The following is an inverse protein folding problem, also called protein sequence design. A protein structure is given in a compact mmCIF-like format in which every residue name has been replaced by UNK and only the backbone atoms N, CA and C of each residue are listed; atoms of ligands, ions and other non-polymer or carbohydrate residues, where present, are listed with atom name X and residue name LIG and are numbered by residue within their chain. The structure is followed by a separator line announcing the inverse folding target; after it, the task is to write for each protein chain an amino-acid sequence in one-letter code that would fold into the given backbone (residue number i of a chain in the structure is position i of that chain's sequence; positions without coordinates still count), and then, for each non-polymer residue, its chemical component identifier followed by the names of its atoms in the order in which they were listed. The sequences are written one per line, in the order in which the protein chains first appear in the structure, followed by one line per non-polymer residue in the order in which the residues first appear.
data_IF_497156218558
#
_entry.id   IF_497156218558
#
_cell.length_a   1.000
_cell.length_b   1.000
_cell.length_c   1.000
_cell.angle_alpha   90.00
_cell.angle_beta   90.00
_cell.angle_gamma   90.00
#
_symmetry.space_group_name_H-M   'P 1'
#
loop_
_entity.id
_entity.type
_entity.pdbx_description
1 polymer ?
#
# COMPACT_ATOMS: atom_id res chain seq x y z
N UNK A 1 -42.07 -38.75 144.19
CA UNK A 1 -43.00 -38.47 143.33
C UNK A 1 -43.02 -37.17 142.51
N UNK A 2 -41.61 -36.56 142.27
CA UNK A 2 -41.16 -35.38 141.56
C UNK A 2 -40.47 -36.49 140.38
N UNK A 3 -40.26 -37.37 140.25
CA UNK A 3 -39.52 -37.78 139.01
C UNK A 3 -40.63 -38.21 137.91
N UNK A 4 -41.73 -38.67 138.33
CA UNK A 4 -42.82 -39.25 137.65
C UNK A 4 -43.24 -38.18 136.78
N UNK A 5 -43.40 -37.05 137.09
CA UNK A 5 -44.49 -35.52 136.84
C UNK A 5 -43.34 -34.93 135.54
N UNK A 6 -42.05 -35.21 136.05
CA UNK A 6 -41.11 -34.62 134.98
C UNK A 6 -41.30 -35.61 133.25
N UNK A 7 -41.32 -36.91 133.32
CA UNK A 7 -41.39 -37.87 132.49
C UNK A 7 -42.29 -37.14 132.00
N UNK A 8 -44.03 -37.13 132.46
CA UNK A 8 -45.05 -37.32 131.82
C UNK A 8 -45.20 -35.84 130.92
N UNK A 9 -44.44 -35.02 131.57
CA UNK A 9 -44.60 -33.43 131.15
C UNK A 9 -43.58 -33.66 129.48
N UNK A 10 -42.30 -34.67 129.28
CA UNK A 10 -41.80 -34.80 128.51
C UNK A 10 -42.76 -35.18 127.16
N UNK A 11 -43.25 -36.48 127.86
CA UNK A 11 -44.10 -37.14 127.18
C UNK A 11 -45.68 -36.49 126.16
N UNK A 12 -46.07 -35.21 127.04
CA UNK A 12 -46.95 -34.24 126.43
C UNK A 12 -46.19 -33.58 125.65
N UNK A 13 -44.66 -32.52 125.78
CA UNK A 13 -44.30 -32.11 125.04
C UNK A 13 -43.94 -32.27 123.82
N UNK A 14 -43.41 -33.78 123.98
CA UNK A 14 -43.09 -34.67 122.94
C UNK A 14 -44.08 -34.79 121.75
N UNK A 15 -45.33 -35.11 122.51
CA UNK A 15 -46.20 -35.50 121.57
C UNK A 15 -47.23 -34.19 120.98
N UNK A 16 -46.95 -32.87 121.35
CA UNK A 16 -47.61 -31.86 121.22
C UNK A 16 -46.46 -31.08 119.85
N UNK A 17 -45.10 -31.42 120.19
CA UNK A 17 -44.06 -31.34 118.89
C UNK A 17 -44.20 -31.59 117.65
N UNK A 18 -44.66 -33.22 118.18
CA UNK A 18 -44.77 -34.20 117.07
C UNK A 18 -46.05 -33.80 115.68
N UNK A 19 -47.08 -32.96 116.42
CA UNK A 19 -48.11 -33.20 115.75
C UNK A 19 -48.00 -31.93 115.23
N UNK A 20 -47.40 -31.00 115.70
CA UNK A 20 -46.91 -29.30 114.94
C UNK A 20 -46.29 -30.07 113.49
N UNK A 21 -45.53 -30.80 113.74
CA UNK A 21 -44.17 -30.76 112.68
C UNK A 21 -45.33 -31.49 111.64
N UNK A 22 -46.34 -32.28 111.98
CA UNK A 22 -47.19 -33.05 110.29
C UNK A 22 -48.04 -32.02 109.98
N UNK A 23 -48.24 -30.92 110.58
CA UNK A 23 -49.21 -29.80 110.13
C UNK A 23 -48.71 -28.89 108.72
N UNK A 24 -47.43 -29.50 108.82
CA UNK A 24 -46.58 -28.13 108.00
C UNK A 24 -45.86 -28.58 106.87
N UNK A 25 -46.02 -30.14 106.31
CA UNK A 25 -46.20 -30.49 105.37
C UNK A 25 -47.35 -30.49 104.10
N UNK A 26 -46.99 -29.52 103.31
CA UNK A 26 -47.70 -29.81 102.04
C UNK A 26 -48.77 -29.03 102.22
N UNK A 27 -48.87 -28.31 100.61
CA UNK A 27 -48.43 -28.45 99.45
C UNK A 27 -47.57 -27.20 98.55
N UNK A 28 -46.99 -27.23 98.63
CA UNK A 28 -45.87 -26.64 97.52
C UNK A 28 -45.12 -27.44 96.25
N UNK A 29 -45.92 -28.39 95.70
CA UNK A 29 -45.81 -29.24 94.57
C UNK A 29 -46.29 -29.48 93.28
N UNK A 30 -47.07 -28.15 92.68
CA UNK A 30 -47.73 -27.85 91.90
C UNK A 30 -46.85 -27.02 90.92
N UNK A 31 -46.21 -26.22 91.36
CA UNK A 31 -45.79 -24.84 90.81
C UNK A 31 -44.03 -25.39 90.69
N UNK A 32 -43.99 -26.07 91.96
CA UNK A 32 -41.96 -26.41 91.83
C UNK A 32 -42.32 -27.81 90.02
N UNK A 33 -42.82 -28.18 89.99
CA UNK A 33 -43.19 -29.32 88.62
C UNK A 33 -43.55 -28.47 87.94
N UNK A 34 -44.43 -27.64 87.70
CA UNK A 34 -44.76 -26.81 86.08
C UNK A 34 -43.52 -25.82 86.13
N UNK A 35 -43.03 -25.13 86.93
CA UNK A 35 -41.60 -24.68 86.79
C UNK A 35 -40.03 -25.46 85.77
N UNK A 36 -40.31 -27.08 86.29
CA UNK A 36 -39.24 -27.41 86.09
C UNK A 36 -40.00 -28.27 84.95
N UNK A 37 -41.21 -28.22 84.13
CA UNK A 37 -41.90 -28.53 83.18
C UNK A 37 -41.16 -27.68 82.11
N UNK A 38 -41.70 -25.97 82.45
CA UNK A 38 -41.09 -25.31 82.01
C UNK A 38 -39.69 -25.09 81.91
N UNK A 39 -38.90 -25.49 82.80
CA UNK A 39 -37.42 -25.02 82.37
C UNK A 39 -36.78 -26.40 81.77
N UNK A 40 -37.09 -27.21 81.34
CA UNK A 40 -37.58 -28.72 80.16
C UNK A 40 -37.63 -28.23 79.20
N UNK A 41 -38.85 -27.65 78.70
CA UNK A 41 -39.35 -26.78 77.26
C UNK A 41 -38.23 -25.85 76.87
N UNK A 42 -37.96 -25.04 78.00
CA UNK A 42 -37.38 -23.57 77.31
C UNK A 42 -35.64 -24.37 77.63
N UNK A 43 -35.68 -25.37 78.06
CA UNK A 43 -33.83 -26.53 77.34
C UNK A 43 -34.35 -26.91 76.54
N UNK A 44 -35.16 -27.74 75.64
CA UNK A 44 -35.69 -28.04 74.46
C UNK A 44 -35.96 -27.55 73.77
N UNK A 45 -36.32 -25.96 73.74
CA UNK A 45 -36.22 -25.18 72.53
C UNK A 45 -35.58 -24.43 72.47
N UNK A 46 -34.28 -23.83 73.64
CA UNK A 46 -32.50 -23.86 73.37
C UNK A 46 -31.67 -24.96 72.97
N UNK A 47 -31.88 -25.83 72.91
CA UNK A 47 -31.11 -26.72 71.93
C UNK A 47 -32.10 -26.91 70.75
N UNK A 48 -32.98 -27.18 70.42
CA UNK A 48 -33.86 -26.71 69.11
C UNK A 48 -32.96 -25.28 68.35
N UNK A 49 -32.86 -24.50 69.14
CA UNK A 49 -32.17 -23.30 68.40
C UNK A 49 -30.73 -23.26 68.59
N UNK A 50 -30.47 -23.85 69.30
CA UNK A 50 -28.66 -24.23 69.43
C UNK A 50 -27.89 -25.36 68.32
N UNK A 51 -29.27 -26.12 68.00
CA UNK A 51 -29.33 -26.94 66.81
C UNK A 51 -29.22 -26.44 65.36
N UNK A 52 -30.29 -25.24 65.39
CA UNK A 52 -30.87 -24.75 64.07
C UNK A 52 -29.53 -23.65 63.47
N UNK A 53 -28.94 -22.94 64.78
CA UNK A 53 -27.76 -21.95 64.91
C UNK A 53 -26.72 -22.63 64.23
N UNK A 54 -26.33 -24.44 64.73
CA UNK A 54 -25.21 -25.11 64.05
C UNK A 54 -25.78 -25.31 62.41
N UNK A 55 -27.17 -26.19 62.35
CA UNK A 55 -27.17 -26.24 60.89
C UNK A 55 -27.02 -24.96 60.16
N UNK A 56 -27.54 -23.66 60.19
CA UNK A 56 -27.62 -22.23 59.83
C UNK A 56 -25.93 -21.93 59.32
N UNK A 57 -25.18 -21.94 60.33
CA UNK A 57 -24.10 -21.99 60.32
C UNK A 57 -22.80 -22.93 59.28
N UNK A 58 -23.18 -24.08 59.49
CA UNK A 58 -22.83 -25.11 58.29
C UNK A 58 -23.48 -25.17 56.89
N UNK A 59 -24.60 -24.39 56.96
CA UNK A 59 -24.90 -24.10 55.78
C UNK A 59 -24.38 -22.70 54.87
N UNK A 60 -24.11 -21.91 55.71
CA UNK A 60 -23.50 -20.44 55.24
C UNK A 60 -21.77 -20.89 55.13
N UNK A 61 -21.09 -21.50 55.78
CA UNK A 61 -19.93 -22.10 55.49
C UNK A 61 -19.56 -22.80 54.22
N UNK A 62 -20.73 -23.44 53.73
CA UNK A 62 -21.06 -24.27 52.69
C UNK A 62 -21.14 -23.27 51.75
N UNK A 63 -21.73 -22.30 51.58
CA UNK A 63 -22.18 -21.39 50.53
C UNK A 63 -21.46 -20.34 50.76
N UNK A 64 -20.30 -20.32 51.70
CA UNK A 64 -19.25 -19.27 51.00
C UNK A 64 -18.07 -19.77 50.44
N UNK A 65 -17.74 -21.28 50.77
CA UNK A 65 -16.98 -22.66 50.16
C UNK A 65 -17.17 -22.71 48.55
N UNK A 66 -18.65 -22.02 48.65
CA UNK A 66 -18.86 -22.57 46.87
C UNK A 66 -18.28 -21.09 46.05
N UNK A 67 -18.96 -19.89 46.77
CA UNK A 67 -18.60 -18.89 46.14
C UNK A 67 -16.76 -18.71 46.49
N UNK A 68 -16.22 -19.05 47.11
CA UNK A 68 -15.18 -18.98 46.80
C UNK A 68 -14.39 -19.64 45.67
N UNK A 69 -14.98 -20.92 45.37
CA UNK A 69 -14.52 -21.83 44.15
C UNK A 69 -14.95 -21.32 42.76
N UNK A 70 -15.99 -20.78 43.05
CA UNK A 70 -16.97 -19.57 41.82
C UNK A 70 -15.99 -18.38 41.83
N UNK A 71 -15.09 -17.96 42.86
CA UNK A 71 -14.57 -16.46 42.39
C UNK A 71 -13.00 -17.39 41.69
N UNK A 72 -12.44 -18.09 42.79
CA UNK A 72 -11.37 -18.51 41.57
C UNK A 72 -11.57 -19.13 40.42
N UNK A 73 -12.55 -19.88 40.06
CA UNK A 73 -12.73 -20.47 38.92
C UNK A 73 -13.19 -19.15 37.65
N UNK A 74 -13.94 -18.23 38.33
CA UNK A 74 -13.48 -16.55 37.03
C UNK A 74 -12.42 -15.96 37.44
N UNK A 75 -11.84 -15.86 38.09
CA UNK A 75 -10.68 -15.32 38.01
C UNK A 75 -9.05 -15.79 37.54
N UNK A 76 -9.61 -17.10 37.19
CA UNK A 76 -9.08 -17.97 36.37
C UNK A 76 -9.19 -17.96 35.16
N UNK A 77 -10.31 -18.08 34.65
CA UNK A 77 -11.61 -17.48 33.54
C UNK A 77 -10.78 -16.12 32.44
N UNK A 78 -10.75 -15.36 33.90
CA UNK A 78 -10.14 -13.67 33.20
C UNK A 78 -8.98 -13.76 32.95
N UNK A 79 -8.02 -14.50 33.80
CA UNK A 79 -6.66 -14.66 33.16
C UNK A 79 -6.58 -15.07 32.08
N UNK A 80 -7.16 -16.25 31.45
CA UNK A 80 -6.98 -16.41 30.10
C UNK A 80 -7.55 -15.83 29.44
N UNK A 81 -8.58 -15.42 28.89
CA UNK A 81 -9.40 -14.00 28.31
C UNK A 81 -8.24 -13.17 28.78
N UNK A 82 -7.45 -12.36 29.62
CA UNK A 82 -6.75 -11.40 29.37
C UNK A 82 -5.09 -11.84 28.57
N UNK A 83 -4.84 -12.94 28.67
CA UNK A 83 -3.55 -13.78 27.74
C UNK A 83 -3.94 -14.02 26.33
N UNK A 84 -5.35 -14.46 25.88
CA UNK A 84 -5.34 -14.59 24.71
C UNK A 84 -6.01 -12.67 24.02
N UNK A 85 -6.16 -11.94 24.21
CA UNK A 85 -6.36 -10.95 24.30
C UNK A 85 -4.94 -10.43 23.71
N UNK A 86 -4.15 -10.30 25.15
CA UNK A 86 -2.50 -9.74 24.69
C UNK A 86 -2.26 -10.83 23.84
N UNK A 87 -2.24 -12.08 23.41
CA UNK A 87 -1.97 -12.57 22.41
C UNK A 87 -2.30 -12.27 20.81
N UNK A 88 -3.35 -12.24 20.51
CA UNK A 88 -4.19 -11.46 19.57
C UNK A 88 -3.71 -10.01 19.36
N UNK A 89 -3.31 -9.23 20.26
CA UNK A 89 -3.35 -7.82 19.78
C UNK A 89 -1.32 -7.66 19.66
N UNK A 90 -0.89 -9.28 20.18
CA UNK A 90 0.65 -8.61 19.70
C UNK A 90 1.34 -9.30 19.05
N UNK A 91 0.43 -10.48 18.26
CA UNK A 91 0.91 -11.04 17.39
C UNK A 91 -0.01 -11.11 16.41
N UNK A 92 -1.01 -11.14 16.12
CA UNK A 92 -2.20 -11.71 15.03
C UNK A 92 -2.55 -10.52 14.30
N UNK A 93 -2.86 -9.10 15.29
CA UNK A 93 -3.36 -7.92 14.56
C UNK A 93 -1.95 -7.38 13.77
N UNK A 94 -0.25 -7.49 13.93
CA UNK A 94 0.27 -7.01 13.10
C UNK A 94 0.46 -8.04 12.58
N UNK A 95 0.51 -9.18 12.26
CA UNK A 95 0.81 -10.13 11.49
C UNK A 95 0.22 -9.72 10.09
N UNK A 96 -1.68 -9.65 10.27
CA UNK A 96 -2.67 -9.62 9.89
C UNK A 96 -2.17 -8.21 9.15
N UNK A 97 -2.21 -7.16 9.69
CA UNK A 97 -1.93 -5.59 9.30
C UNK A 97 -1.03 -5.43 8.27
N UNK A 98 0.30 -6.06 8.19
CA UNK A 98 1.57 -6.63 7.57
C UNK A 98 1.55 -7.20 6.13
N UNK A 99 0.29 -8.31 6.69
CA UNK A 99 -0.20 -9.00 5.13
C UNK A 99 -1.31 -8.38 4.62
N UNK A 100 -1.77 -7.31 4.95
CA UNK A 100 -3.01 -6.51 4.14
C UNK A 100 -2.19 -5.23 3.62
N UNK A 101 -0.87 -4.40 4.27
CA UNK A 101 -0.21 -3.41 3.68
C UNK A 101 0.70 -4.16 2.48
N UNK A 102 0.98 -5.48 2.50
CA UNK A 102 2.29 -6.20 1.45
C UNK A 102 0.91 -6.32 0.31
N UNK A 103 -0.67 -6.83 0.52
CA UNK A 103 -1.20 -7.26 -0.49
C UNK A 103 -1.72 -5.64 -1.21
N UNK A 104 -1.96 -4.77 -0.35
CA UNK A 104 -2.51 -3.12 -1.27
C UNK A 104 -1.17 -3.09 -1.56
N UNK A 105 -0.01 -2.88 -1.58
CA UNK A 105 0.97 -2.92 -2.00
C UNK A 105 1.20 -3.28 -3.52
N UNK A 106 1.26 -4.41 -3.38
CA UNK A 106 0.58 -5.53 -4.51
C UNK A 106 -0.11 -5.20 -5.67
N UNK A 107 -1.17 -5.00 -4.98
CA UNK A 107 -2.51 -4.21 -5.82
C UNK A 107 -2.42 -3.13 -6.29
N UNK A 108 -1.48 -1.99 -5.63
CA UNK A 108 -1.42 -0.95 -6.54
C UNK A 108 0.11 -0.82 -7.44
N UNK A 109 0.87 -1.65 -7.30
CA UNK A 109 1.91 -2.16 -8.45
C UNK A 109 1.06 -2.82 -9.57
N UNK A 110 0.19 -3.52 -9.56
CA UNK A 110 -0.62 -4.02 -10.39
C UNK A 110 -1.75 -2.82 -11.41
N UNK A 111 -2.13 -2.44 -10.72
CA UNK A 111 -2.92 -0.58 -11.10
C UNK A 111 -2.49 -0.19 -11.90
N UNK A 112 -0.90 0.29 -11.31
CA UNK A 112 -0.21 1.18 -12.19
C UNK A 112 0.71 0.45 -13.35
N UNK A 113 0.75 -0.83 -13.51
CA UNK A 113 1.31 -1.75 -14.65
C UNK A 113 -0.02 -1.88 -15.61
N UNK A 114 -1.73 -1.95 -15.31
CA UNK A 114 -2.65 -2.62 -16.26
C UNK A 114 -2.45 -0.80 -16.56
N UNK A 115 -2.51 0.17 -15.98
CA UNK A 115 -2.85 2.22 -16.31
C UNK A 115 -2.10 2.42 -17.38
N UNK A 116 -0.81 1.29 -17.32
CA UNK A 116 0.39 1.81 -18.04
C UNK A 116 0.32 1.13 -19.63
N UNK A 117 -0.23 -0.09 -19.49
CA UNK A 117 -0.97 -1.14 -20.54
C UNK A 117 -1.84 -0.60 -21.29
N UNK A 118 -2.71 0.49 -20.38
CA UNK A 118 -4.53 0.36 -21.25
C UNK A 118 -3.89 2.02 -22.48
N UNK A 119 -2.81 2.42 -21.57
CA UNK A 119 -2.58 3.45 -22.14
C UNK A 119 -1.60 3.51 -23.45
N UNK A 120 -0.89 2.47 -23.56
CA UNK A 120 0.04 1.72 -24.68
C UNK A 120 -0.92 1.09 -25.79
N UNK A 121 -2.30 0.61 -25.19
CA UNK A 121 -3.09 0.47 -26.32
C UNK A 121 -4.17 1.13 -26.53
N UNK A 122 -4.80 1.84 -25.88
CA UNK A 122 -5.11 3.27 -26.39
C UNK A 122 -3.97 4.20 -27.64
N UNK A 123 -3.18 3.79 -27.47
CA UNK A 123 -1.83 4.64 -28.28
C UNK A 123 -2.05 3.77 -29.84
N UNK A 124 -1.94 2.19 -29.43
CA UNK A 124 -2.18 1.53 -30.42
C UNK A 124 -3.49 1.52 -31.29
N UNK A 125 -4.98 1.66 -30.67
CA UNK A 125 -5.93 1.59 -31.05
C UNK A 125 -6.14 2.87 -31.67
N UNK A 126 -5.57 4.11 -31.52
CA UNK A 126 -5.71 5.58 -32.06
C UNK A 126 -4.98 5.53 -33.52
N UNK A 127 -3.40 4.71 -32.91
CA UNK A 127 -2.99 4.66 -34.56
C UNK A 127 -3.56 4.09 -35.82
N UNK A 128 -4.06 2.62 -35.44
CA UNK A 128 -4.58 1.70 -36.51
C UNK A 128 -6.29 2.51 -36.49
N UNK A 129 -6.91 3.25 -35.84
CA UNK A 129 -8.02 3.81 -36.76
C UNK A 129 -7.57 5.19 -37.53
N UNK A 130 -6.35 6.28 -37.16
CA UNK A 130 -6.01 7.04 -37.94
C UNK A 130 -4.99 6.23 -39.40
N UNK A 131 -4.82 4.90 -39.35
CA UNK A 131 -4.22 4.38 -40.41
C UNK A 131 -5.23 3.78 -41.11
N UNK A 132 -6.36 3.33 -40.70
CA UNK A 132 -7.65 2.77 -41.37
C UNK A 132 -8.71 3.92 -42.23
N UNK A 133 -8.52 5.19 -41.16
CA UNK A 133 -8.84 6.60 -41.98
C UNK A 133 -8.06 6.71 -43.64
N UNK A 134 -6.94 6.94 -42.94
CA UNK A 134 -6.29 7.16 -44.28
C UNK A 134 -6.40 6.25 -45.55
N UNK A 135 -6.58 4.70 -45.56
CA UNK A 135 -6.38 3.81 -45.62
C UNK A 135 -8.06 3.94 -46.93
N UNK A 136 -8.78 4.25 -45.93
CA UNK A 136 -10.39 4.62 -46.58
C UNK A 136 -10.21 6.21 -47.54
N UNK A 137 -9.40 7.12 -46.89
CA UNK A 137 -9.12 8.23 -47.95
C UNK A 137 -8.55 8.23 -49.18
N UNK A 138 -7.76 7.49 -48.46
CA UNK A 138 -6.81 6.88 -50.29
C UNK A 138 -7.32 5.93 -51.47
N UNK A 139 -8.44 5.00 -50.46
CA UNK A 139 -9.59 4.96 -51.73
C UNK A 139 -10.42 5.30 -51.89
N UNK A 140 -10.64 6.51 -50.96
CA UNK A 140 -11.85 7.41 -52.23
C UNK A 140 -10.92 8.82 -53.05
N UNK A 141 -9.64 8.04 -53.38
CA UNK A 141 -8.66 9.00 -54.06
C UNK A 141 -8.30 10.50 -53.63
N UNK A 142 -8.33 10.55 -52.30
CA UNK A 142 -7.24 11.46 -51.64
C UNK A 142 -5.79 10.39 -51.90
N UNK A 143 -4.67 11.18 -52.12
CA UNK A 143 -3.28 10.59 -52.17
C UNK A 143 -3.19 9.86 -50.79
N UNK A 144 -2.17 9.06 -50.75
CA UNK A 144 -2.03 8.02 -49.55
C UNK A 144 -1.45 9.79 -48.58
N UNK A 145 -1.37 9.11 -47.36
CA UNK A 145 -0.40 10.09 -46.52
C UNK A 145 0.86 9.54 -45.96
N UNK A 146 1.95 9.57 -46.71
CA UNK A 146 3.59 8.75 -46.57
C UNK A 146 3.54 9.13 -45.60
N UNK A 147 3.65 7.80 -44.61
CA UNK A 147 4.42 7.43 -42.97
C UNK A 147 5.79 7.37 -43.72
N UNK A 148 6.41 8.31 -42.86
CA UNK A 148 7.79 8.80 -42.59
C UNK A 148 8.49 8.34 -41.43
N UNK A 149 9.27 7.62 -41.17
CA UNK A 149 10.00 6.84 -40.06
C UNK A 149 10.91 7.76 -39.23
N UNK A 150 11.22 8.17 -38.52
CA UNK A 150 11.88 8.83 -37.77
C UNK A 150 12.95 8.01 -36.65
N UNK A 151 13.66 8.74 -36.04
CA UNK A 151 14.33 8.09 -34.55
C UNK A 151 15.48 8.83 -34.32
N UNK A 152 15.20 8.74 -32.76
CA UNK A 152 15.70 9.61 -31.81
C UNK A 152 16.52 8.67 -30.63
N UNK A 153 18.29 8.40 -30.67
CA UNK A 153 18.89 8.11 -29.57
C UNK A 153 19.82 8.90 -29.25
N UNK A 154 19.97 8.80 -27.91
CA UNK A 154 20.95 9.47 -26.83
C UNK A 154 21.70 8.30 -26.43
N UNK A 155 23.09 8.61 -26.06
CA UNK A 155 24.08 8.03 -25.12
C UNK A 155 24.36 8.93 -23.98
N UNK A 156 24.21 9.27 -22.95
CA UNK A 156 23.39 8.25 -21.88
C UNK A 156 21.75 8.28 -22.50
N UNK A 157 20.76 7.43 -22.11
CA UNK A 157 19.56 7.38 -22.49
C UNK A 157 18.90 8.33 -21.71
N UNK A 158 19.04 8.56 -20.36
CA UNK A 158 19.05 9.64 -19.86
C UNK A 158 18.66 11.14 -20.27
N UNK A 159 19.41 11.24 -21.18
CA UNK A 159 20.00 12.66 -22.33
C UNK A 159 18.52 12.47 -23.43
N UNK A 160 17.82 11.54 -23.77
CA UNK A 160 16.76 11.85 -24.55
C UNK A 160 15.32 12.98 -24.12
N UNK A 161 14.98 12.44 -22.84
CA UNK A 161 14.04 13.63 -22.26
C UNK A 161 14.65 14.96 -22.80
N UNK A 162 15.76 15.20 -22.85
CA UNK A 162 16.11 16.90 -23.49
C UNK A 162 16.01 17.43 -24.88
N UNK A 163 15.98 15.83 -25.90
CA UNK A 163 15.84 15.74 -27.26
C UNK A 163 14.59 15.77 -27.57
N UNK A 164 13.85 14.97 -26.94
CA UNK A 164 12.34 15.02 -27.51
C UNK A 164 11.60 16.01 -27.86
N UNK A 165 11.36 17.06 -27.05
CA UNK A 165 10.99 18.34 -27.54
C UNK A 165 11.17 19.00 -28.27
N UNK A 166 12.58 19.50 -28.69
CA UNK A 166 13.12 20.02 -29.93
C UNK A 166 13.36 19.66 -30.87
N UNK A 167 13.15 17.84 -31.20
CA UNK A 167 12.61 17.22 -31.87
C UNK A 167 11.12 16.90 -33.10
N UNK A 168 10.31 17.25 -31.54
CA UNK A 168 9.22 16.94 -32.04
C UNK A 168 8.70 18.54 -32.49
N UNK A 169 9.08 19.26 -32.11
CA UNK A 169 9.35 21.34 -32.47
C UNK A 169 9.79 20.73 -34.01
N UNK A 170 10.49 20.44 -34.10
CA UNK A 170 11.73 20.51 -35.48
C UNK A 170 10.83 19.66 -36.52
N UNK A 171 9.96 18.09 -35.93
CA UNK A 171 9.08 17.71 -37.29
C UNK A 171 8.06 18.36 -37.88
N UNK A 172 7.53 19.43 -36.18
CA UNK A 172 6.00 19.86 -36.60
C UNK A 172 6.48 21.31 -37.23
N UNK A 173 7.40 21.82 -37.60
CA UNK A 173 7.91 23.07 -38.53
C UNK A 173 8.44 22.66 -39.77
N UNK A 174 8.34 21.37 -40.21
CA UNK A 174 8.53 20.75 -41.41
C UNK A 174 7.16 20.05 -41.97
N UNK A 175 6.02 20.21 -41.30
CA UNK A 175 4.91 19.74 -41.61
C UNK A 175 4.62 18.35 -41.27
N UNK A 176 5.36 17.88 -40.62
CA UNK A 176 5.24 16.23 -39.76
C UNK A 176 4.88 16.38 -38.14
N UNK A 177 3.92 15.25 -37.95
CA UNK A 177 3.10 15.26 -36.87
C UNK A 177 3.65 13.56 -36.52
N UNK A 178 3.90 13.52 -35.31
CA UNK A 178 4.02 12.07 -34.25
C UNK A 178 2.76 11.62 -34.08
N UNK A 179 2.51 10.47 -34.89
CA UNK A 179 1.28 9.62 -35.04
C UNK A 179 1.71 8.74 -33.34
N UNK A 180 2.85 7.77 -33.56
CA UNK A 180 3.16 6.96 -32.78
C UNK A 180 4.58 6.95 -32.49
N UNK A 181 4.76 6.90 -31.16
CA UNK A 181 6.42 6.60 -30.59
C UNK A 181 6.29 5.08 -30.00
N UNK A 182 7.94 4.55 -30.85
CA UNK A 182 8.13 3.06 -30.05
C UNK A 182 9.66 2.90 -29.74
N UNK A 183 9.36 3.15 -28.39
CA UNK A 183 11.29 3.19 -27.91
C UNK A 183 11.71 4.65 -28.57
N UNK A 184 12.96 4.76 -29.39
CA UNK A 184 13.80 5.40 -30.15
C UNK A 184 12.89 5.49 -31.38
N UNK A 185 11.78 5.06 -31.69
CA UNK A 185 11.42 5.24 -32.95
C UNK A 185 10.26 5.85 -33.21
N UNK A 186 10.20 6.81 -34.02
CA UNK A 186 8.91 7.91 -34.82
C UNK A 186 7.96 7.24 -35.69
N UNK A 187 6.89 7.65 -35.47
CA UNK A 187 5.87 7.46 -36.69
C UNK A 187 5.59 8.78 -37.53
N UNK A 188 5.79 9.33 -38.33
CA UNK A 188 5.30 10.34 -38.80
C UNK A 188 4.76 10.33 -39.44
N UNK A 189 3.72 11.65 -40.02
CA UNK A 189 2.78 11.72 -40.89
C UNK A 189 2.44 13.47 -41.51
N UNK A 190 2.34 13.45 -42.91
CA UNK A 190 1.99 14.84 -43.28
C UNK A 190 2.77 15.28 -44.52
N UNK A 191 3.85 14.73 -44.68
CA UNK A 191 4.42 15.02 -45.57
C UNK A 191 4.86 13.92 -46.44
N UNK A 192 4.92 13.82 -48.09
CA UNK A 192 5.85 12.95 -48.91
C UNK A 192 7.53 13.01 -48.06
N UNK A 193 8.36 11.83 -48.45
CA UNK A 193 9.73 11.45 -48.66
C UNK A 193 10.38 12.12 -49.32
N UNK A 194 9.49 12.55 -50.43
CA UNK A 194 10.07 13.41 -51.91
C UNK A 194 10.02 14.87 -51.53
N UNK A 195 8.97 15.14 -50.76
CA UNK A 195 9.10 16.53 -50.48
C UNK A 195 10.04 16.97 -49.03
N UNK A 196 10.03 16.30 -48.21
CA UNK A 196 11.20 16.15 -47.54
C UNK A 196 12.42 15.87 -48.07
N UNK A 197 12.95 15.67 -48.95
CA UNK A 197 13.97 15.26 -49.58
C UNK A 197 14.30 16.37 -49.69
N UNK A 198 13.55 17.16 -50.88
CA UNK A 198 14.13 18.55 -51.22
C UNK A 198 14.21 19.68 -50.21
N UNK A 199 13.01 19.81 -49.01
CA UNK A 199 13.62 20.49 -48.16
C UNK A 199 14.37 20.85 -47.39
N UNK A 200 14.52 19.49 -47.08
CA UNK A 200 16.17 18.86 -46.24
C UNK A 200 17.18 19.13 -47.18
N UNK A 201 17.59 19.26 -48.13
CA UNK A 201 18.40 19.36 -49.22
C UNK A 201 18.88 20.84 -49.33
N UNK A 202 18.16 21.68 -49.53
CA UNK A 202 18.09 23.48 -49.21
C UNK A 202 18.34 23.52 -48.01
N UNK A 203 17.83 22.94 -46.89
CA UNK A 203 18.08 23.07 -45.31
C UNK A 203 19.95 22.59 -45.24
N UNK A 204 20.57 21.54 -45.47
CA UNK A 204 21.38 21.40 -45.17
C UNK A 204 22.99 22.35 -46.70
N UNK A 205 22.19 22.22 -47.16
CA UNK A 205 23.41 23.64 -48.30
C UNK A 205 23.15 24.85 -47.73
N UNK A 206 21.93 25.53 -46.98
CA UNK A 206 21.52 26.18 -46.27
C UNK A 206 22.83 26.35 -44.75
N UNK A 207 23.06 25.15 -44.09
CA UNK A 207 23.90 25.21 -43.27
C UNK A 207 25.26 24.71 -43.94
N UNK A 208 26.04 24.51 -44.59
CA UNK A 208 26.76 24.50 -45.32
C UNK A 208 27.25 25.46 -45.47
N UNK A 209 26.23 27.06 -46.22
CA UNK A 209 26.43 28.24 -46.51
C UNK A 209 26.62 28.87 -45.38
N UNK A 210 26.32 28.61 -44.29
CA UNK A 210 26.24 29.59 -42.90
C UNK A 210 24.87 30.57 -43.21
N UNK A 211 23.95 30.05 -43.99
CA UNK A 211 22.69 30.99 -43.62
C UNK A 211 22.18 30.83 -42.62
N UNK A 212 21.88 32.05 -41.49
CA UNK A 212 21.44 32.60 -40.66
C UNK A 212 19.65 31.43 -40.69
N UNK A 213 19.28 31.74 -41.95
CA UNK A 213 17.50 31.60 -41.83
C UNK A 213 17.69 30.18 -41.52
N UNK A 214 18.54 29.23 -42.48
CA UNK A 214 18.50 27.64 -42.16
C UNK A 214 19.10 27.22 -40.67
N UNK A 215 20.04 27.82 -39.85
CA UNK A 215 20.24 28.00 -38.95
C UNK A 215 19.14 27.67 -37.44
N UNK A 216 18.50 29.17 -38.03
CA UNK A 216 17.33 29.30 -36.84
C UNK A 216 16.49 28.25 -36.93
N UNK A 217 16.88 27.16 -38.21
CA UNK A 217 14.85 26.51 -38.32
C UNK A 217 15.52 24.99 -37.15
N UNK A 218 17.37 25.11 -37.61
CA UNK A 218 17.67 23.42 -36.82
C UNK A 218 18.13 23.67 -35.36
N UNK A 219 18.34 24.75 -34.73
CA UNK A 219 19.44 25.61 -33.86
C UNK A 219 19.03 24.68 -32.52
N UNK A 220 17.31 24.74 -32.37
CA UNK A 220 16.64 24.20 -31.05
C UNK A 220 17.53 22.59 -30.82
N UNK A 221 17.52 21.70 -32.40
CA UNK A 221 17.39 20.25 -31.99
C UNK A 221 19.29 20.67 -32.45
N UNK A 222 20.15 21.15 -33.05
CA UNK A 222 21.47 20.67 -32.90
C UNK A 222 22.25 21.30 -31.30
N UNK A 223 21.93 22.12 -30.51
CA UNK A 223 22.06 22.78 -29.39
C UNK A 223 21.87 21.25 -28.49
N UNK A 224 20.01 21.00 -28.23
CA UNK A 224 19.96 19.51 -27.55
C UNK A 224 20.91 18.48 -27.97
N UNK A 225 21.00 18.06 -29.34
CA UNK A 225 22.21 17.23 -29.81
C UNK A 225 23.50 17.44 -29.28
N UNK A 226 24.17 18.56 -28.99
CA UNK A 226 25.55 19.49 -28.77
C UNK A 226 25.70 19.00 -27.32
N UNK A 227 24.92 18.67 -26.51
CA UNK A 227 24.89 18.76 -24.78
C UNK A 227 24.01 17.26 -24.50
N UNK A 228 23.93 16.46 -25.42
CA UNK A 228 23.75 15.06 -24.71
C UNK A 228 25.16 14.11 -25.18
N UNK A 229 26.04 15.25 -25.80
CA UNK A 229 27.77 14.17 -26.03
C UNK A 229 27.53 13.07 -27.19
N UNK A 230 26.27 12.02 -27.12
CA UNK A 230 26.93 11.18 -28.03
C UNK A 230 25.04 10.86 -28.38
N UNK A 231 24.70 11.15 -29.72
CA UNK A 231 23.17 11.23 -30.31
C UNK A 231 22.70 10.95 -31.69
N UNK A 232 21.81 10.15 -32.27
CA UNK A 232 21.54 10.39 -33.49
C UNK A 232 19.80 10.87 -33.52
N UNK A 233 19.59 11.78 -34.16
CA UNK A 233 18.34 12.01 -34.41
C UNK A 233 18.01 12.18 -36.32
N UNK A 234 16.96 11.54 -36.63
CA UNK A 234 16.40 10.88 -37.72
C UNK A 234 15.07 11.39 -38.15
N UNK A 235 15.17 12.48 -39.13
CA UNK A 235 13.92 12.86 -39.33
C UNK A 235 12.93 12.16 -41.13
N UNK A 236 13.13 10.93 -41.34
CA UNK A 236 12.97 10.87 -42.65
C UNK A 236 14.38 10.60 -43.63
N UNK A 237 14.70 11.24 -44.62
CA UNK A 237 15.28 11.25 -45.09
C UNK A 237 16.50 12.11 -44.71
N UNK A 238 16.43 13.34 -43.38
CA UNK A 238 17.34 13.75 -42.94
C UNK A 238 17.81 13.23 -41.72
N UNK A 239 19.07 12.63 -40.94
CA UNK A 239 19.73 12.40 -40.35
C UNK A 239 20.93 13.43 -39.65
N UNK A 240 20.96 13.67 -38.30
CA UNK A 240 22.01 14.21 -37.73
C UNK A 240 22.68 13.67 -36.69
N UNK A 241 23.63 13.54 -36.65
CA UNK A 241 24.65 12.92 -35.67
C UNK A 241 25.74 13.41 -34.82
N UNK A 242 25.65 12.89 -34.07
CA UNK A 242 26.50 13.87 -32.65
C UNK A 242 27.41 12.35 -32.37
N UNK A 243 28.79 12.22 -32.33
CA UNK A 243 29.71 11.50 -31.62
C UNK A 243 30.34 12.66 -30.82
N UNK A 244 31.46 12.17 -30.46
CA UNK A 244 32.26 13.06 -29.01
C UNK A 244 33.46 14.06 -30.02
N UNK A 245 33.58 13.58 -30.99
CA UNK A 245 34.00 14.56 -31.98
C UNK A 245 33.65 15.05 -33.18
N UNK A 246 32.83 14.92 -33.58
CA UNK A 246 32.19 15.45 -34.76
C UNK A 246 30.66 15.31 -34.60
N UNK A 247 29.81 16.84 -35.37
CA UNK A 247 28.10 16.86 -35.41
C UNK A 247 28.16 16.77 -36.56
N UNK A 248 27.34 15.89 -37.67
CA UNK A 248 27.37 16.02 -39.09
C UNK A 248 25.70 15.67 -39.52
N UNK A 249 25.78 16.79 -40.24
CA UNK A 249 24.03 16.52 -40.66
C UNK A 249 23.96 16.69 -42.19
N UNK A 250 23.26 15.53 -42.72
CA UNK A 250 23.17 15.21 -43.86
C UNK A 250 21.81 14.40 -44.51
N UNK A 251 21.52 14.70 -45.54
CA UNK A 251 20.38 13.77 -46.17
C UNK A 251 20.63 12.61 -47.07
N UNK A 252 20.23 11.81 -46.83
CA UNK A 252 20.46 9.97 -47.16
C UNK A 252 19.22 10.07 -47.89
N UNK A 253 19.66 9.75 -49.63
CA UNK A 253 18.92 9.71 -50.60
C UNK A 253 17.50 8.49 -50.13
N UNK A 254 16.28 8.70 -50.92
CA UNK A 254 15.38 7.96 -50.36
C UNK A 254 15.90 6.13 -50.71
N UNK A 255 16.56 5.90 -51.72
CA UNK A 255 16.87 4.54 -52.16
C UNK A 255 18.16 3.85 -51.07
N UNK A 256 18.20 4.80 -50.51
CA UNK A 256 19.49 4.29 -48.89
C UNK A 256 17.71 3.70 -47.82
N UNK A 257 17.08 4.68 -47.78
CA UNK A 257 15.74 4.69 -46.29
C UNK A 257 15.05 3.41 -46.54
N UNK A 258 14.88 2.75 -47.75
CA UNK A 258 14.31 1.82 -48.17
C UNK A 258 14.80 0.44 -47.89
N UNK A 259 15.99 0.25 -47.81
CA UNK A 259 17.27 -0.73 -47.78
C UNK A 259 16.87 -1.20 -46.12
N UNK A 260 16.87 -2.10 -45.41
CA UNK A 260 16.31 -2.52 -44.34
C UNK A 260 17.97 -2.69 -43.42
N UNK A 261 18.89 -2.97 -43.81
CA UNK A 261 20.43 -2.90 -43.46
C UNK A 261 20.78 -1.77 -42.92
N UNK A 262 20.11 -0.18 -43.47
CA UNK A 262 20.11 0.73 -43.29
C UNK A 262 19.85 1.05 -42.29
N UNK A 263 18.95 1.06 -42.09
CA UNK A 263 17.80 1.34 -40.81
C UNK A 263 18.35 0.94 -39.28
N UNK A 264 18.93 -0.31 -38.92
CA UNK A 264 19.83 -0.19 -37.67
C UNK A 264 20.98 0.39 -37.75
N UNK A 265 21.44 -0.02 -39.01
CA UNK A 265 23.52 0.92 -38.81
C UNK A 265 22.85 2.37 -38.50
N UNK A 266 22.23 2.63 -38.62
CA UNK A 266 21.75 4.45 -38.68
C UNK A 266 21.80 4.99 -37.21
N UNK A 267 21.67 3.96 -36.17
CA UNK A 267 21.00 4.02 -34.99
C UNK A 267 22.18 3.92 -34.07
N UNK A 268 23.67 3.99 -34.77
CA UNK A 268 24.73 3.97 -34.03
C UNK A 268 25.81 4.94 -34.68
N UNK A 269 25.72 6.00 -33.64
CA UNK A 269 26.10 7.59 -33.86
C UNK A 269 27.44 7.31 -34.66
N UNK A 270 28.39 6.18 -34.28
CA UNK A 270 29.97 6.34 -34.98
C UNK A 270 29.75 5.56 -36.82
N UNK A 271 28.59 4.61 -36.83
CA UNK A 271 28.30 4.11 -38.06
C UNK A 271 27.60 5.28 -38.69
N UNK A 272 26.70 5.99 -38.61
CA UNK A 272 25.91 7.00 -38.93
C UNK A 272 26.83 8.43 -39.67
N UNK A 273 27.94 8.67 -38.63
CA UNK A 273 28.42 9.52 -38.73
C UNK A 273 29.88 9.17 -40.29
N UNK A 274 30.03 8.27 -39.94
CA UNK A 274 31.02 7.62 -41.30
C UNK A 274 30.00 7.80 -42.33
N UNK A 275 29.11 7.08 -42.67
CA UNK A 275 27.94 7.26 -43.71
C UNK A 275 27.83 8.42 -43.96
N UNK A 276 27.13 9.02 -43.25
CA UNK A 276 27.23 10.31 -43.53
C UNK A 276 28.05 11.40 -44.61
N UNK A 277 29.66 11.06 -44.21
CA UNK A 277 30.84 11.64 -44.71
C UNK A 277 30.96 11.14 -46.19
N UNK A 278 30.49 9.64 -46.55
CA UNK A 278 30.63 9.29 -47.40
C UNK A 278 29.41 9.65 -48.71
N UNK A 279 28.80 10.79 -48.49
CA UNK A 279 27.66 11.18 -49.12
C UNK A 279 28.37 12.26 -49.96
N UNK A 280 27.60 12.18 -51.85
CA UNK A 280 28.32 13.50 -52.56
C UNK A 280 28.29 15.06 -51.75
N UNK A 281 29.12 15.97 -52.34
CA UNK A 281 29.30 17.22 -51.73
C UNK A 281 27.85 17.66 -52.16
N UNK A 282 27.45 18.21 -50.97
CA UNK A 282 25.86 19.35 -50.83
C UNK A 282 24.75 18.30 -50.12
N UNK A 283 25.13 17.24 -50.04
CA UNK A 283 24.39 16.07 -49.03
C UNK A 283 24.36 16.24 -47.98
N UNK A 284 25.81 16.38 -46.75
CA UNK A 284 26.46 16.51 -45.96
C UNK A 284 26.97 17.90 -45.55
N UNK A 285 26.88 18.00 -44.17
CA UNK A 285 27.65 19.70 -43.87
C UNK A 285 28.09 18.62 -42.37
N UNK A 286 29.17 19.27 -42.72
CA UNK A 286 29.83 18.65 -40.86
C UNK A 286 29.93 20.50 -39.95
N UNK A 287 29.14 20.50 -39.02
CA UNK A 287 28.67 21.34 -38.15
C UNK A 287 29.82 21.00 -36.83
N UNK A 288 31.11 20.21 -36.83
CA UNK A 288 31.88 20.03 -35.77
C UNK A 288 32.65 21.25 -35.01
N UNK A 289 32.31 22.87 -35.92
CA UNK A 289 32.46 23.86 -35.35
C UNK A 289 31.83 24.50 -34.61
N UNK A 290 30.68 24.09 -34.62
CA UNK A 290 29.34 24.70 -33.98
C UNK A 290 29.66 23.25 -33.00
N UNK A 291 29.51 22.24 -32.58
CA UNK A 291 29.53 21.39 -31.29
C UNK A 291 30.66 21.89 -30.34
N UNK A 292 31.70 22.57 -30.68
CA UNK A 292 33.16 22.96 -29.98
C UNK A 292 32.99 24.33 -29.24
N UNK A 293 31.61 24.92 -29.98
CA UNK A 293 31.41 26.77 -29.35
C UNK A 293 30.25 26.16 -27.84
N UNK A 294 31.05 27.32 -27.04
CA UNK A 294 30.84 26.51 -25.84
C UNK A 294 29.49 27.39 -25.88
N UNK A 295 28.25 26.55 -24.99
CA UNK A 295 26.96 27.14 -24.74
C UNK A 295 26.74 28.81 -24.41
N UNK A 296 26.07 29.06 -25.30
CA UNK A 296 25.75 30.63 -25.33
C UNK A 296 24.06 30.40 -24.24
N UNK A 297 24.78 30.43 -23.16
CA UNK A 297 24.05 30.96 -21.47
C UNK A 297 23.12 31.91 -21.84
#
# INVERSE_FOLDING_TARGET
MTVVLVLLCLAIAGRELYLAFERKRSPGAPEIADIRTQLRALKGTRDELEGFRAAQRERLDALAREQDRDREALDGADARIRSLIAQINERMVPDVNDRLNRQREAADLQRETVQRLAAEVAGIRAHLVGRLDRAVAASLGAGPADVVAGSLTARPPAGRHGLTGPYEQFAERHGLNVELTDGDRYYLSGRSPRALEHDFLELVQGLCADCAVSFEKVRPLLEALRDTGRGTARLGPLLVVRTPESLVCGVLPLADLLRPESAHSLDDPENGARRLRQLPEGRVCDLTAFAGQAPSG
#
